data_IF_707406409843
#
_entry.id   IF_707406409843
#
_cell.length_a   1.000
_cell.length_b   1.000
_cell.length_c   1.000
_cell.angle_alpha   90.00
_cell.angle_beta   90.00
_cell.angle_gamma   90.00
#
_symmetry.space_group_name_H-M   'P 1'
#
loop_
_entity.id
_entity.type
_entity.pdbx_description
1 polymer ?
#
# COMPACT_ATOMS: atom_id res chain seq x y z
N UNK A 1 15.14 24.13 -12.48
CA UNK A 1 15.39 23.34 -12.67
C UNK A 1 14.89 22.48 -13.07
N UNK A 2 16.61 21.83 -13.65
CA UNK A 2 16.28 20.55 -15.01
C UNK A 2 15.78 19.71 -14.29
N UNK A 3 14.93 18.65 -15.23
CA UNK A 3 14.72 17.69 -14.50
C UNK A 3 15.44 16.49 -15.61
N UNK A 4 16.38 15.93 -14.65
CA UNK A 4 16.54 14.45 -15.14
C UNK A 4 15.77 13.35 -15.76
N UNK A 5 15.86 13.09 -16.77
CA UNK A 5 15.09 11.98 -17.80
C UNK A 5 16.05 10.81 -17.72
N UNK A 6 15.99 9.89 -17.00
CA UNK A 6 16.90 8.32 -16.58
C UNK A 6 16.78 7.77 -17.95
N UNK A 7 17.33 7.05 -18.40
CA UNK A 7 17.65 6.21 -20.06
C UNK A 7 18.93 5.39 -19.70
N UNK A 8 18.83 4.33 -20.05
CA UNK A 8 20.42 3.08 -20.13
C UNK A 8 20.98 3.92 -19.88
N UNK A 9 21.65 4.53 -21.10
CA UNK A 9 22.52 5.68 -21.77
C UNK A 9 23.27 6.07 -20.77
N UNK A 10 22.39 6.60 -19.28
CA UNK A 10 22.75 7.68 -18.41
C UNK A 10 23.35 6.84 -17.23
N UNK A 11 23.09 5.50 -17.08
CA UNK A 11 23.33 4.68 -16.50
C UNK A 11 25.00 4.41 -16.16
N UNK A 12 25.74 4.33 -15.82
CA UNK A 12 27.37 3.94 -15.37
C UNK A 12 27.22 3.27 -14.10
N UNK A 13 27.48 1.46 -14.81
CA UNK A 13 27.79 1.49 -12.69
C UNK A 13 29.79 1.05 -12.67
N UNK A 14 29.57 1.08 -11.57
CA UNK A 14 30.60 0.67 -10.90
C UNK A 14 31.01 0.07 -9.80
N UNK A 15 32.28 -0.16 -9.80
CA UNK A 15 32.69 -1.20 -8.77
C UNK A 15 32.21 -1.05 -6.91
N UNK A 16 31.85 0.64 -6.65
CA UNK A 16 30.90 0.95 -5.74
C UNK A 16 29.71 -0.17 -5.62
N UNK A 17 29.12 -0.01 -4.27
CA UNK A 17 27.30 -0.41 -3.72
C UNK A 17 26.48 0.89 -4.51
N UNK A 18 26.29 1.34 -5.45
CA UNK A 18 25.55 2.32 -6.01
C UNK A 18 25.72 2.13 -7.68
N UNK A 19 24.78 2.93 -8.29
CA UNK A 19 24.59 3.30 -9.59
C UNK A 19 25.07 4.86 -9.75
N UNK A 20 25.56 5.13 -10.97
CA UNK A 20 25.82 6.87 -11.32
C UNK A 20 25.10 7.03 -12.32
N UNK A 21 24.78 7.99 -12.28
CA UNK A 21 23.75 8.51 -13.64
C UNK A 21 24.09 10.02 -14.10
N UNK A 22 24.39 10.23 -15.24
CA UNK A 22 24.71 11.45 -15.57
C UNK A 22 24.13 11.84 -17.02
N UNK A 23 23.87 13.43 -16.71
CA UNK A 23 23.06 13.83 -17.47
C UNK A 23 24.10 14.73 -18.85
N UNK A 24 25.17 14.06 -18.64
CA UNK A 24 26.87 14.92 -19.69
C UNK A 24 27.19 15.37 -19.34
N UNK A 25 26.68 16.59 -18.24
CA UNK A 25 27.13 17.69 -17.44
C UNK A 25 27.42 17.37 -15.58
N UNK A 26 26.49 16.57 -15.65
CA UNK A 26 26.86 16.39 -13.52
C UNK A 26 26.63 15.08 -13.78
N UNK A 27 27.80 14.50 -12.62
CA UNK A 27 27.73 13.03 -11.95
C UNK A 27 26.58 13.04 -10.76
N UNK A 28 25.93 12.12 -11.01
CA UNK A 28 24.80 11.70 -9.55
C UNK A 28 25.07 10.02 -9.36
N UNK A 29 24.82 9.83 -7.93
CA UNK A 29 25.13 9.04 -7.30
C UNK A 29 24.02 8.36 -6.44
N UNK A 30 23.41 7.44 -7.00
CA UNK A 30 22.62 6.74 -6.00
C UNK A 30 22.21 5.39 -5.35
N UNK A 31 22.46 5.30 -4.13
CA UNK A 31 22.79 4.39 -3.35
C UNK A 31 21.36 3.99 -2.27
N UNK A 32 21.00 2.64 -2.25
CA UNK A 32 19.98 1.86 -1.46
C UNK A 32 20.69 1.41 -0.06
N UNK A 33 20.42 1.91 1.18
CA UNK A 33 20.65 1.26 2.19
C UNK A 33 19.23 0.67 3.01
N UNK A 34 20.01 -0.12 3.70
CA UNK A 34 18.90 -0.96 4.54
C UNK A 34 18.65 0.28 5.76
N UNK A 35 17.22 0.30 5.94
CA UNK A 35 16.79 1.36 7.12
C UNK A 35 16.49 0.33 8.38
N UNK A 36 17.85 0.31 9.05
CA UNK A 36 17.55 -0.17 10.45
C UNK A 36 16.37 0.19 11.36
N UNK A 37 16.15 1.24 11.37
CA UNK A 37 14.98 1.69 12.14
C UNK A 37 13.50 2.26 11.58
N UNK A 38 12.99 1.25 10.40
CA UNK A 38 11.96 1.81 9.54
C UNK A 38 10.57 2.55 10.08
N UNK A 39 10.25 3.76 9.58
CA UNK A 39 8.82 4.14 10.26
C UNK A 39 7.94 3.40 9.59
N UNK A 40 6.60 3.11 10.47
CA UNK A 40 5.87 2.50 9.92
C UNK A 40 5.06 3.70 9.14
N UNK A 41 4.66 3.34 7.72
CA UNK A 41 3.97 4.14 6.73
C UNK A 41 2.58 4.27 7.63
N UNK A 42 1.71 3.39 8.10
CA UNK A 42 0.14 3.32 8.92
C UNK A 42 0.45 4.81 10.24
N UNK A 43 1.98 4.82 10.47
CA UNK A 43 1.86 6.15 11.48
C UNK A 43 1.90 7.71 11.43
N UNK A 44 2.36 7.45 9.65
CA UNK A 44 2.54 8.95 9.19
C UNK A 44 0.98 9.87 8.84
N UNK A 45 1.05 10.99 9.54
CA UNK A 45 0.33 12.15 9.14
C UNK A 45 -0.31 12.08 7.98
N UNK A 46 0.50 11.47 6.81
CA UNK A 46 0.22 11.74 5.40
C UNK A 46 -0.76 10.84 5.11
N UNK A 47 -1.16 9.54 5.92
CA UNK A 47 -2.39 8.60 5.43
C UNK A 47 -3.89 9.09 5.53
N UNK A 48 -3.74 9.12 3.95
CA UNK A 48 -5.33 10.00 3.85
C UNK A 48 -6.22 8.41 4.10
N UNK A 49 -6.15 7.37 3.73
CA UNK A 49 -7.20 6.02 3.61
C UNK A 49 -7.33 5.27 4.94
N UNK A 50 -8.39 5.01 4.82
CA UNK A 50 -9.01 3.53 5.60
C UNK A 50 -9.23 2.63 5.43
N UNK A 51 -8.35 1.69 6.16
CA UNK A 51 -8.50 0.51 5.80
C UNK A 51 -9.57 -0.39 6.62
N UNK A 52 -10.51 -0.97 6.18
CA UNK A 52 -11.38 -1.75 6.47
C UNK A 52 -11.17 -3.54 6.01
N UNK A 53 -11.12 -4.11 7.10
CA UNK A 53 -10.85 -5.38 6.69
C UNK A 53 -11.36 -6.61 7.74
N UNK A 54 -11.70 -8.10 7.03
CA UNK A 54 -11.89 -8.94 8.15
C UNK A 54 -11.08 -9.48 8.77
N UNK A 55 -11.24 -9.55 9.74
CA UNK A 55 -10.29 -9.89 11.34
C UNK A 55 -9.84 -11.91 10.56
N UNK A 56 -8.78 -12.44 10.76
CA UNK A 56 -8.49 -13.46 10.94
C UNK A 56 -7.24 -13.77 11.66
N UNK A 57 -6.82 -15.05 12.10
CA UNK A 57 -5.96 -15.42 12.65
C UNK A 57 -4.49 -14.77 13.14
N UNK A 58 -4.15 -13.84 11.80
CA UNK A 58 -2.96 -13.07 11.71
C UNK A 58 -3.52 -11.66 11.63
N UNK A 59 -4.85 -11.41 11.45
CA UNK A 59 -4.91 -9.69 11.48
C UNK A 59 -6.19 -9.69 12.51
N UNK A 60 -6.00 -9.44 13.72
CA UNK A 60 -6.97 -9.02 14.71
C UNK A 60 -7.39 -8.08 14.75
N UNK A 61 -8.24 -7.47 15.98
CA UNK A 61 -8.77 -6.21 15.60
C UNK A 61 -7.46 -4.90 15.74
N UNK A 62 -7.85 -4.02 14.91
CA UNK A 62 -7.66 -2.58 14.36
C UNK A 62 -6.50 -2.21 15.56
N UNK A 63 -5.77 -1.54 14.94
CA UNK A 63 -4.70 -0.74 16.08
C UNK A 63 -4.54 0.42 16.02
N UNK A 64 -5.14 1.03 14.41
CA UNK A 64 -5.29 2.81 14.15
C UNK A 64 -6.42 3.53 14.11
N UNK A 65 -6.94 4.45 15.21
CA UNK A 65 -8.18 4.71 14.80
C UNK A 65 -8.89 5.00 13.90
N UNK A 66 -8.04 5.10 12.20
CA UNK A 66 -9.05 5.14 11.27
C UNK A 66 -9.16 3.88 10.11
N UNK A 67 -8.69 2.54 10.83
CA UNK A 67 -8.94 1.51 10.12
C UNK A 67 -10.21 0.80 11.04
N UNK A 68 -10.66 -0.23 10.43
CA UNK A 68 -11.90 -0.44 10.95
C UNK A 68 -11.78 -2.08 10.53
N UNK A 69 -12.19 -2.69 11.30
CA UNK A 69 -11.92 -4.36 11.64
C UNK A 69 -13.32 -5.00 11.59
N UNK A 70 -13.95 -5.51 10.88
CA UNK A 70 -15.52 -6.65 11.17
C UNK A 70 -15.06 -8.07 10.82
N UNK A 71 -15.72 -8.60 12.15
CA UNK A 71 -16.12 -10.07 12.40
C UNK A 71 -16.12 -11.21 10.93
N UNK A 72 -16.89 -10.58 9.83
CA UNK A 72 -17.19 -11.37 8.51
C UNK A 72 -17.16 -10.40 7.46
N UNK A 73 -17.58 -11.26 6.48
CA UNK A 73 -16.92 -10.49 5.19
C UNK A 73 -18.73 -10.02 4.97
N UNK A 74 -20.05 -10.49 5.33
CA UNK A 74 -21.29 -9.53 5.19
C UNK A 74 -21.30 -8.24 6.07
N UNK A 75 -20.81 -7.98 7.01
CA UNK A 75 -20.31 -7.38 7.95
C UNK A 75 -19.62 -5.85 7.03
N UNK A 76 -19.07 -6.45 6.56
CA UNK A 76 -18.23 -5.40 5.98
C UNK A 76 -18.51 -5.07 4.74
N UNK A 77 -19.57 -5.70 4.05
CA UNK A 77 -20.37 -5.69 2.69
C UNK A 77 -21.27 -4.75 3.00
N UNK A 78 -21.67 -4.87 4.18
CA UNK A 78 -23.24 -4.03 4.66
C UNK A 78 -22.38 -2.45 4.92
N UNK A 79 -21.26 -2.71 5.54
CA UNK A 79 -20.89 -1.46 5.77
C UNK A 79 -20.49 -0.76 4.40
N UNK A 80 -20.42 -1.25 3.28
CA UNK A 80 -19.52 -0.72 1.72
C UNK A 80 -20.88 0.28 1.55
N UNK A 81 -22.31 -1.29 1.50
CA UNK A 81 -23.31 -0.69 0.91
C UNK A 81 -24.07 0.61 1.93
N UNK A 82 -24.05 0.52 2.61
CA UNK A 82 -24.04 1.64 3.39
C UNK A 82 -23.12 3.66 3.06
N UNK A 83 -22.40 3.13 2.82
CA UNK A 83 -21.66 4.05 2.52
C UNK A 83 -21.88 4.77 1.15
N UNK A 84 -21.89 3.74 -0.02
CA UNK A 84 -23.13 4.37 -1.47
C UNK A 84 -24.68 4.46 -0.80
N UNK A 85 -25.43 4.08 0.00
CA UNK A 85 -26.36 4.99 -0.29
C UNK A 85 -26.52 5.92 0.91
N UNK A 86 -25.25 6.09 1.08
CA UNK A 86 -25.91 8.11 1.68
C UNK A 86 -24.78 8.85 0.78
N UNK A 87 -24.75 8.26 -0.85
CA UNK A 87 -23.64 8.87 -1.53
C UNK A 87 -22.30 9.43 -1.17
N UNK A 88 -21.83 8.93 0.17
CA UNK A 88 -20.05 9.30 -0.05
C UNK A 88 -19.68 9.18 -1.63
N UNK A 89 -18.83 10.48 -1.82
CA UNK A 89 -17.73 9.72 -2.84
C UNK A 89 -16.63 9.60 -2.25
N UNK A 90 -16.18 8.24 -2.58
CA UNK A 90 -15.12 7.85 -2.34
C UNK A 90 -14.31 6.94 -3.04
N UNK A 91 -13.37 6.89 -3.72
CA UNK A 91 -12.47 5.69 -4.07
C UNK A 91 -11.97 4.36 -3.28
N UNK A 92 -11.60 3.35 -3.84
CA UNK A 92 -11.56 2.21 -3.36
C UNK A 92 -10.82 1.44 -4.07
N UNK A 93 -9.80 0.51 -3.47
CA UNK A 93 -9.03 -0.38 -3.64
C UNK A 93 -8.69 -1.53 -3.14
N UNK A 94 -9.30 -2.82 -3.79
CA UNK A 94 -9.58 -4.22 -3.12
C UNK A 94 -8.26 -4.73 -2.65
N UNK A 95 -7.99 -5.50 -1.22
CA UNK A 95 -7.32 -5.93 -0.93
C UNK A 95 -7.13 -7.11 -0.74
N UNK A 96 -6.47 -8.19 -1.18
CA UNK A 96 -6.43 -9.82 -1.03
C UNK A 96 -5.50 -9.98 0.07
N UNK A 97 -5.16 -11.17 0.72
CA UNK A 97 -4.38 -11.66 1.34
C UNK A 97 -3.99 -13.00 0.71
N UNK A 98 -3.07 -13.53 0.94
CA UNK A 98 -2.49 -15.08 0.83
C UNK A 98 -2.24 -15.83 1.96
N UNK A 99 -2.77 -16.52 2.42
CA UNK A 99 -2.67 -17.24 3.88
C UNK A 99 -2.09 -18.66 3.40
N UNK A 100 -0.78 -19.09 3.56
CA UNK A 100 -0.01 -19.86 3.59
C UNK A 100 1.46 -19.76 5.01
N UNK A 101 0.84 -20.23 5.91
CA UNK A 101 2.36 -20.66 6.82
C UNK A 101 2.41 -18.58 7.53
N UNK A 102 1.56 -17.49 7.03
CA UNK A 102 2.30 -16.57 6.85
C UNK A 102 0.66 -15.94 6.31
N UNK A 103 1.13 -14.32 6.22
CA UNK A 103 0.24 -13.74 5.57
C UNK A 103 1.09 -12.58 4.61
N UNK A 104 0.71 -12.80 3.40
CA UNK A 104 1.26 -11.77 2.43
C UNK A 104 -0.18 -10.99 2.08
N UNK A 105 -0.08 -9.56 2.17
CA UNK A 105 -1.03 -8.72 1.46
C UNK A 105 -1.04 -8.11 -0.11
N UNK A 106 -1.89 -8.00 -0.68
CA UNK A 106 -1.79 -7.16 -2.17
C UNK A 106 -3.09 -6.79 -2.81
N UNK A 107 -2.82 -5.66 -3.33
CA UNK A 107 -4.04 -5.03 -3.61
C UNK A 107 -4.06 -5.60 -5.20
N UNK A 108 -3.48 -6.63 -5.78
CA UNK A 108 -4.03 -7.59 -6.48
C UNK A 108 -3.90 -8.97 -6.49
N UNK A 109 -4.81 -9.50 -7.21
CA UNK A 109 -5.54 -10.97 -6.78
C UNK A 109 -3.89 -11.71 -6.68
N UNK A 110 -3.80 -13.27 -6.06
CA UNK A 110 -2.89 -14.06 -6.00
C UNK A 110 -3.62 -14.77 -6.89
N UNK A 111 -4.53 -15.39 -7.17
CA UNK A 111 -4.80 -16.20 -8.29
C UNK A 111 -4.83 -17.61 -7.84
N UNK A 112 -4.67 -17.76 -6.15
CA UNK A 112 -4.45 -19.16 -5.65
C UNK A 112 -5.89 -19.16 -5.47
N UNK A 113 -6.93 -20.08 -5.71
CA UNK A 113 -8.59 -20.55 -5.32
C UNK A 113 -8.44 -20.68 -3.76
N UNK A 114 -7.93 -21.34 -2.74
CA UNK A 114 -7.41 -21.92 -1.80
C UNK A 114 -6.82 -21.42 -0.50
N UNK A 115 -5.80 -20.54 -0.88
CA UNK A 115 -5.40 -19.78 0.17
C UNK A 115 -5.15 -18.55 0.07
N UNK A 116 -5.87 -18.10 -0.92
CA UNK A 116 -6.37 -16.68 -1.12
C UNK A 116 -7.34 -15.91 -1.36
N UNK A 117 -7.96 -14.71 -0.90
CA UNK A 117 -9.08 -13.79 -1.17
C UNK A 117 -9.07 -12.62 -1.03
N UNK A 118 -10.28 -11.91 -1.41
CA UNK A 118 -10.16 -10.64 -0.73
C UNK A 118 -10.34 -10.61 1.04
N UNK A 119 -9.92 -9.90 1.71
CA UNK A 119 -10.14 -9.97 3.04
C UNK A 119 -10.54 -8.26 3.06
N UNK A 120 -10.19 -7.59 2.54
CA UNK A 120 -10.84 -6.03 3.06
C UNK A 120 -10.55 -5.43 1.66
N UNK A 121 -10.30 -3.96 1.98
CA UNK A 121 -10.44 -2.47 0.86
C UNK A 121 -9.74 -1.32 1.85
N UNK A 122 -9.26 -1.19 0.95
CA UNK A 122 -9.03 0.67 1.20
C UNK A 122 -9.35 1.68 0.53
N UNK A 123 -10.03 2.56 1.27
CA UNK A 123 -11.33 3.41 0.96
C UNK A 123 -10.37 4.96 1.56
N UNK A 124 -10.84 5.53 0.36
CA UNK A 124 -9.71 7.08 0.31
C UNK A 124 -11.58 8.30 0.50
N UNK A 125 -12.13 8.96 0.91
CA UNK A 125 -13.13 9.49 0.75
C UNK A 125 -12.62 11.27 0.02
N UNK A 126 -13.20 11.94 -0.34
CA UNK A 126 -13.20 13.14 -1.31
C UNK A 126 -12.63 13.93 0.51
N UNK A 127 -13.47 13.53 1.42
CA UNK A 127 -12.68 14.96 2.67
C UNK A 127 -11.25 14.57 2.65
N UNK A 128 -11.04 13.30 2.88
CA UNK A 128 -9.88 12.62 3.26
C UNK A 128 -8.27 13.18 2.50
N UNK A 129 -9.02 13.53 0.97
CA UNK A 129 -7.94 13.72 0.55
C UNK A 129 -7.41 15.75 -0.10
N UNK A 130 -8.43 16.18 0.74
CA UNK A 130 -8.18 17.87 0.32
C UNK A 130 -7.02 18.53 1.59
#
# INVERSE_FOLDING_TARGET
>A
MSTLTLRETNIVETDLDGIYITDGEKLFFMTAEQDNMPLNPRENDCNCCTICYVRNRYLGSSKYDNDMDFADSDDLNDYLAGLKDCRAEFVSVPLYAYVHSGITISTGSFGDPWDSGCFGVAICTKEQVV
#
